data_IF_161818652831
#
_entry.id   IF_161818652831
#
_cell.length_a   1.000
_cell.length_b   1.000
_cell.length_c   1.000
_cell.angle_alpha   90.00
_cell.angle_beta   90.00
_cell.angle_gamma   90.00
#
_symmetry.space_group_name_H-M   'P 1'
#
loop_
_entity.id
_entity.type
_entity.pdbx_description
1 polymer ?
#
# COMPACT_ATOMS: atom_id res chain seq x y z
N UNK A 1 -34.29 -46.67 4.56
CA UNK A 1 -33.68 -45.52 3.54
C UNK A 1 -32.87 -45.11 3.38
N UNK A 2 -31.98 -45.12 2.12
CA UNK A 2 -30.80 -45.13 0.94
C UNK A 2 -30.91 -43.50 1.31
N UNK A 3 -29.59 -43.18 2.18
CA UNK A 3 -28.82 -41.63 2.35
C UNK A 3 -28.65 -41.21 1.18
N UNK A 4 -28.84 -40.45 -0.21
CA UNK A 4 -28.57 -40.72 -1.54
C UNK A 4 -27.29 -39.29 -1.56
N UNK A 5 -27.29 -38.61 -0.43
CA UNK A 5 -26.34 -37.55 -0.03
C UNK A 5 -26.21 -37.00 1.36
N UNK A 6 -24.70 -36.76 1.43
CA UNK A 6 -24.40 -35.89 3.02
C UNK A 6 -23.14 -34.96 2.42
N UNK A 7 -23.61 -33.68 2.33
CA UNK A 7 -22.83 -32.75 2.67
C UNK A 7 -22.25 -32.03 3.50
N UNK A 8 -20.61 -32.24 3.78
CA UNK A 8 -20.23 -32.01 4.86
C UNK A 8 -19.34 -30.24 4.76
N UNK A 9 -19.39 -29.37 5.03
CA UNK A 9 -18.68 -28.51 4.52
C UNK A 9 -17.60 -28.08 5.85
N UNK A 10 -16.57 -28.12 6.00
CA UNK A 10 -15.47 -27.57 7.08
C UNK A 10 -14.92 -26.44 6.71
N UNK A 11 -15.04 -25.38 7.62
CA UNK A 11 -14.75 -24.07 7.36
C UNK A 11 -12.99 -23.78 8.30
N UNK A 12 -11.99 -24.74 7.82
CA UNK A 12 -11.00 -24.73 8.94
C UNK A 12 -9.35 -24.31 7.93
N UNK A 13 -8.57 -23.47 8.28
CA UNK A 13 -7.13 -22.94 7.83
C UNK A 13 -6.21 -24.19 7.70
N UNK A 14 -6.28 -25.44 8.41
CA UNK A 14 -5.58 -26.48 8.85
C UNK A 14 -6.09 -27.61 9.20
N UNK A 15 -7.46 -27.88 8.54
CA UNK A 15 -7.81 -29.61 8.70
C UNK A 15 -7.23 -30.71 7.80
N UNK A 16 -6.21 -31.65 8.24
CA UNK A 16 -5.97 -32.82 7.09
C UNK A 16 -7.76 -33.16 6.72
N UNK A 17 -8.19 -32.20 5.77
CA UNK A 17 -9.22 -33.13 5.11
C UNK A 17 -9.12 -34.18 4.43
N UNK A 18 -7.82 -34.59 3.67
CA UNK A 18 -7.90 -35.96 3.06
C UNK A 18 -7.81 -36.93 4.09
N UNK A 19 -7.28 -36.91 5.40
CA UNK A 19 -7.21 -38.16 6.40
C UNK A 19 -9.06 -38.56 6.75
N UNK A 20 -9.95 -37.06 7.11
CA UNK A 20 -11.28 -37.66 6.94
C UNK A 20 -12.14 -38.15 5.87
N UNK A 21 -11.43 -37.63 4.84
CA UNK A 21 -12.30 -38.40 3.41
C UNK A 21 -12.24 -39.32 3.37
N UNK A 22 -10.63 -39.93 3.45
CA UNK A 22 -10.25 -41.63 3.79
C UNK A 22 -10.85 -42.31 4.87
N UNK A 23 -11.49 -41.78 5.84
CA UNK A 23 -12.06 -42.42 7.06
C UNK A 23 -13.26 -42.82 6.52
N UNK A 24 -14.44 -41.57 5.99
CA UNK A 24 -15.60 -41.59 5.65
C UNK A 24 -15.64 -42.60 4.58
N UNK A 25 -15.26 -42.48 3.13
CA UNK A 25 -14.68 -43.46 2.13
C UNK A 25 -14.76 -45.21 2.29
N UNK A 26 -14.30 -45.40 3.75
CA UNK A 26 -13.80 -46.65 4.18
C UNK A 26 -15.03 -47.26 5.10
N UNK A 27 -16.13 -46.46 5.27
CA UNK A 27 -17.02 -46.37 6.21
C UNK A 27 -18.69 -46.94 5.50
N UNK A 28 -18.78 -45.70 4.14
CA UNK A 28 -19.54 -46.22 3.47
C UNK A 28 -19.41 -46.46 1.83
N UNK A 29 -18.83 -47.71 1.44
CA UNK A 29 -18.81 -48.22 0.15
C UNK A 29 -19.80 -48.37 -0.84
N UNK A 30 -20.38 -47.05 -1.18
CA UNK A 30 -21.31 -46.93 -2.22
C UNK A 30 -22.13 -45.64 -2.16
N UNK A 31 -21.56 -44.73 -1.80
CA UNK A 31 -21.93 -43.11 -1.67
C UNK A 31 -20.51 -42.56 -2.40
N UNK A 32 -20.78 -41.54 -3.92
CA UNK A 32 -20.12 -40.68 -4.84
C UNK A 32 -19.49 -39.78 -4.12
N UNK A 33 -18.59 -39.59 -3.18
CA UNK A 33 -17.88 -38.25 -2.72
C UNK A 33 -16.99 -37.47 -3.15
N UNK A 34 -17.53 -36.28 -3.71
CA UNK A 34 -16.90 -35.49 -4.85
C UNK A 34 -16.31 -34.88 -3.61
N UNK A 35 -14.92 -34.43 -3.67
CA UNK A 35 -14.71 -33.40 -2.89
C UNK A 35 -14.53 -31.93 -3.44
N UNK A 36 -15.13 -31.04 -2.95
CA UNK A 36 -15.48 -29.27 -3.48
C UNK A 36 -14.11 -28.94 -3.45
N UNK A 37 -12.54 -29.60 -3.59
CA UNK A 37 -11.51 -28.80 -3.56
C UNK A 37 -11.53 -28.50 -4.40
N UNK A 38 -11.97 -29.13 -5.97
CA UNK A 38 -12.12 -28.35 -7.61
C UNK A 38 -12.09 -27.12 -7.68
N UNK A 39 -13.32 -26.89 -7.34
CA UNK A 39 -14.27 -25.51 -7.59
C UNK A 39 -13.37 -23.95 -6.49
N UNK A 40 -12.58 -24.46 -5.22
CA UNK A 40 -12.44 -23.61 -4.18
C UNK A 40 -10.89 -23.95 -4.65
N UNK A 41 -10.24 -24.41 -5.50
CA UNK A 41 -9.04 -24.16 -5.81
C UNK A 41 -9.17 -23.66 -7.30
N UNK A 42 -9.78 -23.36 -7.81
CA UNK A 42 -9.71 -22.31 -9.44
C UNK A 42 -10.54 -21.06 -9.22
N UNK A 43 -11.61 -21.25 -7.97
CA UNK A 43 -11.69 -19.77 -7.10
C UNK A 43 -10.76 -19.27 -6.75
N UNK A 44 -10.08 -19.63 -6.01
CA UNK A 44 -8.16 -18.91 -5.02
C UNK A 44 -7.33 -18.83 -6.00
N UNK A 45 -7.47 -19.82 -6.91
CA UNK A 45 -6.04 -19.17 -8.40
C UNK A 45 -6.72 -18.24 -9.19
N UNK A 46 -8.23 -18.03 -9.10
CA UNK A 46 -7.90 -16.27 -9.96
C UNK A 46 -8.18 -15.27 -9.27
N UNK A 47 -8.53 -15.25 -7.95
CA UNK A 47 -8.77 -14.70 -6.78
C UNK A 47 -7.01 -13.89 -6.70
N UNK A 48 -6.32 -15.00 -6.63
CA UNK A 48 -4.55 -15.22 -5.97
C UNK A 48 -3.93 -14.21 -7.71
N UNK A 49 -4.33 -14.55 -8.21
CA UNK A 49 -3.94 -14.18 -10.00
C UNK A 49 -4.39 -12.35 -9.80
N UNK A 50 -5.14 -12.22 -10.02
CA UNK A 50 -5.84 -10.89 -9.93
C UNK A 50 -5.25 -9.99 -8.70
N UNK A 51 -5.21 -10.76 -7.72
CA UNK A 51 -4.45 -9.85 -6.35
C UNK A 51 -2.86 -9.82 -6.79
N UNK A 52 -2.75 -10.55 -7.57
CA UNK A 52 -1.26 -10.06 -7.40
C UNK A 52 -0.87 -9.32 -8.86
N UNK A 53 -1.82 -9.42 -9.53
CA UNK A 53 -1.38 -8.49 -10.45
C UNK A 53 -1.75 -6.95 -10.21
N UNK A 54 -3.26 -6.36 -8.98
CA UNK A 54 -3.08 -5.44 -8.46
C UNK A 54 -2.06 -4.83 -7.83
N UNK A 55 -1.75 -5.89 -7.10
CA UNK A 55 -0.28 -5.55 -6.31
C UNK A 55 1.06 -4.66 -7.16
N UNK A 56 1.59 -5.84 -7.79
CA UNK A 56 2.24 -5.07 -8.49
C UNK A 56 1.95 -4.39 -9.28
N UNK A 57 1.36 -3.36 -10.43
CA UNK A 57 0.44 -2.38 -10.24
C UNK A 57 0.63 -1.58 -9.58
N UNK A 58 -0.29 -1.80 -8.37
CA UNK A 58 0.55 -0.76 -7.07
C UNK A 58 1.87 -0.51 -6.87
N UNK A 59 2.94 -1.02 -7.00
CA UNK A 59 4.16 -1.16 -7.03
C UNK A 59 4.45 -0.04 -7.79
N UNK A 60 4.49 -0.43 -8.99
CA UNK A 60 4.77 0.57 -9.83
C UNK A 60 4.17 2.21 -9.82
N UNK A 61 2.46 2.62 -9.43
CA UNK A 61 2.49 3.28 -9.20
C UNK A 61 2.77 4.15 -7.76
N UNK A 62 3.21 2.97 -6.77
CA UNK A 62 4.14 3.91 -5.53
C UNK A 62 5.31 4.31 -6.21
N UNK A 63 5.78 3.51 -6.85
CA UNK A 63 7.41 4.16 -7.54
C UNK A 63 7.32 5.23 -8.00
N UNK A 64 5.98 5.51 -8.97
CA UNK A 64 6.06 6.63 -9.77
C UNK A 64 5.86 8.23 -9.17
N UNK A 65 4.74 7.54 -7.98
CA UNK A 65 4.83 8.61 -6.94
C UNK A 65 5.76 9.06 -6.15
N UNK A 66 6.08 8.05 -5.78
CA UNK A 66 7.73 8.78 -4.87
C UNK A 66 8.85 9.20 -6.23
N UNK A 67 8.66 8.90 -7.26
CA UNK A 67 9.86 10.05 -8.45
C UNK A 67 9.28 10.96 -8.31
N UNK A 68 7.92 11.01 -9.12
CA UNK A 68 6.88 12.65 -9.20
C UNK A 68 7.49 13.57 -7.69
N UNK A 69 7.65 13.26 -6.07
CA UNK A 69 8.17 13.61 -5.18
C UNK A 69 9.28 14.60 -5.61
N UNK A 70 10.13 13.27 -5.85
CA UNK A 70 11.76 13.63 -5.81
C UNK A 70 11.91 14.78 -7.19
N UNK A 71 11.04 14.80 -8.53
CA UNK A 71 11.20 15.75 -9.14
C UNK A 71 10.83 17.01 -9.05
N UNK A 72 9.54 16.93 -8.33
CA UNK A 72 8.91 18.17 -7.99
C UNK A 72 9.66 19.15 -7.08
N UNK A 73 10.14 18.03 -5.60
CA UNK A 73 10.94 18.91 -4.89
C UNK A 73 12.42 19.65 -5.94
N UNK A 74 12.77 18.99 -6.67
CA UNK A 74 14.05 19.57 -7.10
C UNK A 74 13.49 20.39 -7.74
N UNK A 75 12.86 20.53 -8.60
CA UNK A 75 12.21 22.01 -9.52
C UNK A 75 11.57 23.42 -8.30
N UNK A 76 11.17 22.59 -7.16
CA UNK A 76 10.88 23.56 -5.88
C UNK A 76 12.78 24.13 -5.64
N UNK A 77 13.17 23.55 -5.50
CA UNK A 77 14.71 23.82 -5.03
C UNK A 77 15.18 24.86 -6.23
N UNK A 78 14.89 24.73 -6.92
CA UNK A 78 15.59 25.78 -8.63
C UNK A 78 14.67 26.71 -8.38
N UNK A 79 13.61 26.85 -7.88
CA UNK A 79 13.01 27.98 -7.76
C UNK A 79 13.16 28.94 -6.79
N UNK A 80 13.32 28.41 -5.81
CA UNK A 80 13.67 29.18 -4.48
C UNK A 80 15.40 29.08 -3.62
N UNK A 81 16.49 28.80 -5.28
CA UNK A 81 17.56 28.74 -4.87
C UNK A 81 18.26 29.98 -3.97
N UNK A 82 17.74 31.25 -4.35
CA UNK A 82 18.06 32.82 -4.01
C UNK A 82 17.86 32.79 -2.88
N UNK A 83 16.62 32.29 -2.14
CA UNK A 83 16.22 32.81 -0.75
C UNK A 83 17.13 31.05 -0.05
N UNK A 84 17.24 30.09 -0.46
CA UNK A 84 18.43 29.28 0.34
C UNK A 84 19.49 29.73 0.48
N UNK A 85 19.96 30.58 -0.79
CA UNK A 85 21.34 31.55 -0.80
C UNK A 85 21.34 32.58 0.32
N UNK A 86 20.41 32.93 0.70
CA UNK A 86 20.06 34.48 1.52
C UNK A 86 20.47 33.49 3.28
N UNK A 87 19.60 32.30 3.06
CA UNK A 87 19.18 31.76 4.23
C UNK A 87 20.76 31.46 4.88
N UNK A 88 21.53 30.53 3.72
CA UNK A 88 22.88 30.19 3.88
C UNK A 88 24.18 31.48 4.76
N UNK A 89 23.96 32.46 4.20
CA UNK A 89 24.76 33.29 4.33
C UNK A 89 24.32 34.23 5.52
N UNK A 90 23.30 34.23 6.37
CA UNK A 90 22.77 34.43 7.47
C UNK A 90 23.33 33.34 8.59
N UNK A 91 24.11 31.90 7.86
CA UNK A 91 24.91 31.25 8.81
C UNK A 91 23.93 30.29 9.03
N UNK A 92 22.56 29.68 8.54
CA UNK A 92 22.33 28.47 8.53
C UNK A 92 23.33 27.74 7.67
N UNK A 93 23.05 26.23 8.78
CA UNK A 93 23.82 25.24 8.30
C UNK A 93 23.25 24.09 7.25
N UNK A 94 24.40 23.58 6.34
CA UNK A 94 24.24 22.76 5.37
C UNK A 94 22.64 21.52 6.04
N UNK A 95 22.77 21.40 7.20
CA UNK A 95 21.84 19.90 7.90
C UNK A 95 20.59 20.86 8.25
N UNK A 96 20.52 22.01 8.57
CA UNK A 96 19.13 22.50 8.74
C UNK A 96 18.37 22.61 7.73
N UNK A 97 19.36 23.16 6.50
CA UNK A 97 18.21 23.25 5.41
C UNK A 97 17.65 21.74 4.91
N UNK A 98 18.63 20.52 4.78
CA UNK A 98 18.12 19.63 4.36
C UNK A 98 17.15 18.93 5.55
N UNK A 99 17.08 19.59 7.05
CA UNK A 99 16.06 18.74 7.32
C UNK A 99 14.78 19.71 7.33
N UNK A 100 14.49 20.49 6.92
CA UNK A 100 13.70 21.65 6.25
C UNK A 100 12.87 20.64 5.50
N UNK A 101 13.84 20.63 3.94
CA UNK A 101 13.17 19.81 2.96
C UNK A 101 12.53 18.26 3.74
N UNK A 102 13.39 17.76 4.17
CA UNK A 102 13.24 16.32 4.58
C UNK A 102 11.88 16.35 5.29
N UNK A 103 11.66 17.62 6.48
CA UNK A 103 9.90 17.76 7.36
C UNK A 103 9.20 18.14 5.97
N UNK A 104 9.24 18.99 5.10
CA UNK A 104 8.56 19.19 4.20
C UNK A 104 7.79 18.22 3.63
N UNK A 105 8.73 17.17 2.97
CA UNK A 105 8.56 15.38 2.27
C UNK A 105 8.01 15.14 3.46
N UNK A 106 8.00 14.87 4.55
CA UNK A 106 7.32 14.08 5.42
C UNK A 106 6.16 14.35 5.80
N UNK A 107 5.67 15.68 6.10
CA UNK A 107 4.53 16.28 6.09
C UNK A 107 3.62 15.95 4.50
N UNK A 108 4.30 16.30 3.87
CA UNK A 108 3.12 15.66 2.44
C UNK A 108 3.00 14.20 2.17
N UNK A 109 3.86 13.49 2.56
CA UNK A 109 3.60 11.81 2.74
C UNK A 109 2.56 12.01 3.76
N UNK A 110 2.57 12.19 4.64
CA UNK A 110 1.84 11.81 6.05
C UNK A 110 0.04 12.33 5.44
N UNK A 111 0.11 13.50 5.08
CA UNK A 111 -1.22 14.14 4.53
C UNK A 111 -1.38 12.88 3.03
N UNK A 112 -0.76 12.96 2.42
CA UNK A 112 -0.89 11.61 1.05
C UNK A 112 -1.31 10.59 1.66
N UNK A 113 -0.75 9.63 2.91
CA UNK A 113 -1.14 8.55 3.40
C UNK A 113 -2.73 8.91 3.67
N UNK A 114 -2.97 9.39 4.90
CA UNK A 114 -3.95 10.06 5.25
C UNK A 114 -5.66 10.17 4.44
N UNK A 115 -4.97 11.11 3.29
CA UNK A 115 -6.49 11.41 2.34
C UNK A 115 -6.23 9.74 1.86
N UNK A 116 -4.81 9.29 1.18
CA UNK A 116 -5.12 8.04 0.03
C UNK A 116 -5.88 7.16 0.78
N UNK A 117 -5.51 6.65 2.00
CA UNK A 117 -6.55 5.86 2.86
C UNK A 117 -7.96 6.00 2.86
N UNK A 118 -8.28 7.25 3.56
CA UNK A 118 -9.64 7.22 3.66
C UNK A 118 -10.46 7.78 2.57
N UNK A 119 -9.94 7.71 1.18
CA UNK A 119 -10.43 7.90 -0.19
C UNK A 119 -10.76 6.65 -0.55
N UNK A 120 -9.03 5.59 0.01
CA UNK A 120 -9.92 4.07 -0.83
C UNK A 120 -10.96 2.97 -0.18
N UNK A 121 -10.84 3.76 1.59
CA UNK A 121 -11.98 2.99 1.96
C UNK A 121 -13.67 3.46 1.61
N UNK A 122 -13.33 5.24 1.32
CA UNK A 122 -14.92 5.05 0.92
C UNK A 122 -15.50 4.78 0.13
N UNK A 123 -14.30 4.67 -1.35
CA UNK A 123 -14.27 4.17 -2.43
C UNK A 123 -14.77 2.34 -2.56
N UNK A 124 -14.10 1.95 -1.62
CA UNK A 124 -14.21 0.37 -1.48
C UNK A 124 -15.35 0.27 -0.93
N UNK A 125 -16.26 1.00 0.17
CA UNK A 125 -17.26 0.84 0.34
C UNK A 125 -18.47 1.39 -0.21
N UNK A 126 -17.97 2.59 -1.23
CA UNK A 126 -19.08 2.70 -2.45
C UNK A 126 -19.37 1.28 -3.16
N UNK A 127 -17.83 0.74 -3.71
CA UNK A 127 -18.08 -0.64 -4.57
C UNK A 127 -18.88 -1.69 -4.03
N UNK A 128 -18.69 -1.78 -2.93
CA UNK A 128 -19.40 -3.26 -1.72
C UNK A 128 -20.73 -2.68 -1.77
N UNK A 129 -21.33 -1.37 -1.90
CA UNK A 129 -23.06 -0.96 -1.74
C UNK A 129 -23.23 -1.41 -3.22
N UNK A 130 -23.27 -1.21 -4.29
CA UNK A 130 -22.87 -1.39 -5.75
C UNK A 130 -22.98 -2.85 -6.00
N UNK A 131 -22.64 -3.69 -5.75
CA UNK A 131 -22.16 -5.27 -6.11
C UNK A 131 -23.30 -5.64 -5.19
N UNK A 132 -24.32 -4.87 -4.35
CA UNK A 132 -25.33 -6.10 -3.34
C UNK A 132 -24.40 -6.83 -2.22
N UNK A 133 -22.77 -6.82 -2.29
CA UNK A 133 -22.32 -7.73 -1.21
C UNK A 133 -22.13 -6.98 0.00
N UNK A 134 -23.13 -6.51 0.52
CA UNK A 134 -22.78 -6.11 2.04
C UNK A 134 -22.91 -6.91 3.08
N UNK A 135 -23.05 -7.86 3.05
CA UNK A 135 -23.06 -9.12 3.88
C UNK A 135 -21.84 -10.29 3.69
N UNK A 136 -20.86 -10.08 2.54
CA UNK A 136 -19.66 -10.74 1.98
C UNK A 136 -18.74 -10.54 2.93
N UNK A 137 -18.38 -9.63 3.88
CA UNK A 137 -17.33 -9.26 4.55
C UNK A 137 -17.33 -7.50 5.08
N UNK A 138 -17.82 -7.09 6.06
CA UNK A 138 -17.62 -5.75 6.68
C UNK A 138 -16.25 -5.06 6.53
N UNK A 139 -15.77 -4.07 5.73
CA UNK A 139 -14.77 -3.43 5.66
C UNK A 139 -14.58 -2.70 6.84
N UNK A 140 -13.72 -3.79 7.67
CA UNK A 140 -13.99 -3.17 9.24
C UNK A 140 -12.79 -1.63 9.11
N UNK A 141 -12.85 -0.52 9.87
CA UNK A 141 -11.98 0.37 9.79
C UNK A 141 -11.13 0.24 10.86
N UNK A 142 -9.81 -0.43 10.54
CA UNK A 142 -8.67 -0.69 11.49
C UNK A 142 -7.65 0.99 11.51
N UNK A 143 -7.66 1.75 12.75
CA UNK A 143 -6.83 2.91 12.99
C UNK A 143 -5.79 2.75 13.27
N UNK A 144 -5.12 0.98 12.94
CA UNK A 144 -3.41 1.05 13.19
C UNK A 144 -3.20 1.05 11.83
N UNK A 145 -4.23 0.24 10.60
CA UNK A 145 -3.92 0.73 9.35
C UNK A 145 -3.85 1.78 8.82
N UNK A 146 -4.54 2.94 9.35
CA UNK A 146 -4.17 4.38 8.55
C UNK A 146 -2.77 5.14 9.28
N UNK A 147 -2.77 4.62 10.46
CA UNK A 147 -1.75 5.13 10.94
C UNK A 147 -0.66 4.83 10.42
N UNK A 148 -0.15 3.55 10.44
CA UNK A 148 0.56 2.58 9.70
C UNK A 148 0.67 2.67 7.88
N UNK A 149 -0.14 3.00 7.40
CA UNK A 149 -0.25 3.82 5.69
C UNK A 149 0.42 5.07 5.76
N UNK A 150 -0.06 5.81 6.77
CA UNK A 150 0.49 7.24 7.12
C UNK A 150 1.84 7.48 6.97
N UNK A 151 2.43 6.55 8.30
CA UNK A 151 3.55 6.49 8.44
C UNK A 151 4.47 5.98 7.31
N UNK A 152 4.02 5.35 6.91
CA UNK A 152 5.25 4.50 5.17
C UNK A 152 5.25 5.38 4.47
N UNK A 153 4.16 5.73 4.05
CA UNK A 153 3.77 7.23 3.32
C UNK A 153 4.81 8.68 3.25
N UNK A 154 5.01 8.79 4.39
CA UNK A 154 5.49 9.71 4.69
C UNK A 154 7.21 9.41 5.04
N UNK A 155 7.84 7.95 5.35
CA UNK A 155 8.86 7.31 5.00
C UNK A 155 9.78 7.28 3.91
N UNK A 156 8.38 7.09 2.56
CA UNK A 156 8.66 6.53 1.54
C UNK A 156 8.98 8.28 1.04
N UNK A 157 8.05 8.94 1.25
CA UNK A 157 8.66 10.64 0.82
C UNK A 157 9.40 10.95 1.24
N UNK A 158 9.88 11.24 2.64
CA UNK A 158 11.08 11.08 3.14
C UNK A 158 12.69 10.88 2.55
N UNK A 159 12.23 9.43 2.87
CA UNK A 159 13.56 8.82 1.50
C UNK A 159 13.71 8.99 0.13
N UNK A 160 12.56 9.54 -0.33
CA UNK A 160 12.48 9.67 -1.94
C UNK A 160 13.02 11.57 -2.36
N UNK A 161 12.80 12.03 -1.14
CA UNK A 161 13.41 13.28 -0.91
C UNK A 161 15.04 13.96 -0.67
N UNK A 162 15.51 12.41 -0.11
CA UNK A 162 16.82 12.52 0.05
C UNK A 162 17.94 13.04 -0.55
N UNK A 163 17.73 12.85 -1.88
CA UNK A 163 18.62 13.20 -3.27
C UNK A 163 18.13 14.82 -3.43
N UNK A 164 16.88 15.19 -3.60
CA UNK A 164 16.85 16.53 -3.54
C UNK A 164 17.06 17.33 -2.52
N UNK A 165 16.83 16.62 -1.70
CA UNK A 165 17.16 17.96 -0.19
C UNK A 165 18.68 17.88 0.06
N UNK A 166 19.56 16.76 -0.30
CA UNK A 166 21.14 16.93 -0.38
C UNK A 166 21.38 17.69 -1.24
N UNK A 167 20.89 17.88 -2.77
CA UNK A 167 21.56 18.91 -3.94
C UNK A 167 21.07 20.32 -3.36
N UNK A 168 19.80 20.73 -2.67
CA UNK A 168 19.50 21.75 -2.18
C UNK A 168 20.72 22.46 -0.95
N UNK A 169 21.05 21.56 -0.13
CA UNK A 169 22.11 21.98 1.23
C UNK A 169 22.89 21.70 0.42
N UNK A 170 23.55 21.74 -0.71
CA UNK A 170 24.89 22.23 -1.41
C UNK A 170 25.25 23.40 -2.18
N UNK A 171 24.09 23.52 -2.49
CA UNK A 171 24.10 25.17 -3.13
C UNK A 171 24.65 26.82 -2.37
N UNK A 172 26.00 26.70 -3.46
CA UNK A 172 26.84 27.70 -2.49
C UNK A 172 26.34 29.20 -2.62
N UNK A 173 26.30 29.95 -1.44
CA UNK A 173 26.03 31.17 -1.41
C UNK A 173 26.43 32.06 -2.23
N UNK A 174 27.80 31.95 -2.92
CA UNK A 174 28.40 32.88 -3.81
C UNK A 174 27.64 32.38 -5.48
N UNK A 175 27.58 31.54 -5.62
CA UNK A 175 26.76 31.16 -6.83
C UNK A 175 25.18 31.56 -6.90
N UNK A 176 24.45 31.73 -5.51
CA UNK A 176 23.15 31.58 -5.82
C UNK A 176 23.22 33.51 -5.64
N UNK A 177 24.38 34.09 -5.45
CA UNK A 177 24.36 35.75 -5.42
C UNK A 177 25.23 36.00 -6.97
N UNK A 178 25.40 35.11 -7.42
CA UNK A 178 26.02 35.69 -8.50
C UNK A 178 24.97 35.38 -10.19
N UNK A 179 23.64 34.89 -9.68
CA UNK A 179 22.67 34.72 -10.55
C UNK A 179 21.83 36.01 -10.35
N UNK A 180 21.80 36.63 -9.52
CA UNK A 180 21.22 37.88 -9.50
C UNK A 180 21.74 38.96 -10.90
#
# INVERSE_FOLDING_TARGET
>A
GKVNFVEVAALCSGCPIDDIVGQISAALPGVEIKTLRGIVEQRMVSVHFVKQLILSVSLVILLTGCSMVGISMLSAVNERKKEIGILRSLGFSRRAVFSIFCAEAAVIGLFAGLAGYLAGYFVSFRILAVLDMEGAGAIAFEPLHLVATALVLALLTSLASLFPAWKAASIEPSEALVTL
#
